data_IF_748413626074
#
_entry.id   IF_748413626074
#
_cell.length_a   1.000
_cell.length_b   1.000
_cell.length_c   1.000
_cell.angle_alpha   90.00
_cell.angle_beta   90.00
_cell.angle_gamma   90.00
#
_symmetry.space_group_name_H-M   'P 1'
#
loop_
_entity.id
_entity.type
_entity.pdbx_description
1 polymer ?
#
# COMPACT_ATOMS: atom_id res chain seq x y z
N UNK A 1 -0.83 -32.51 -2.10
CA UNK A 1 0.32 -31.88 -1.92
C UNK A 1 -0.14 -30.60 -0.91
N UNK A 2 0.31 -30.28 0.03
CA UNK A 2 -0.34 -28.86 0.91
C UNK A 2 0.45 -27.67 0.36
N UNK A 3 -0.84 -26.81 -0.11
CA UNK A 3 -0.78 -25.33 -0.42
C UNK A 3 0.07 -24.80 0.43
N UNK A 4 0.91 -23.90 -0.23
CA UNK A 4 2.00 -22.86 0.96
C UNK A 4 0.76 -22.48 2.01
N UNK A 5 1.45 -21.71 2.97
CA UNK A 5 0.15 -20.85 4.19
C UNK A 5 0.61 -19.77 3.73
N UNK A 6 -0.19 -19.20 3.59
CA UNK A 6 -0.57 -17.16 3.19
C UNK A 6 -1.07 -16.52 4.43
N UNK A 7 0.09 -15.81 5.05
CA UNK A 7 -0.50 -15.01 6.45
C UNK A 7 -0.66 -13.68 5.91
N UNK A 8 -1.39 -12.94 6.27
CA UNK A 8 -1.52 -11.48 6.51
C UNK A 8 -1.51 -11.33 7.92
N UNK A 9 -0.61 -10.52 8.44
CA UNK A 9 0.05 -10.02 9.66
C UNK A 9 0.82 -9.00 9.55
N UNK A 10 0.56 -8.21 11.21
CA UNK A 10 1.24 -6.79 11.19
C UNK A 10 2.71 -7.03 11.31
N UNK A 11 3.02 -5.91 10.71
CA UNK A 11 4.83 -5.90 10.62
C UNK A 11 5.57 -4.64 11.51
N UNK A 12 6.44 -5.17 12.00
CA UNK A 12 7.30 -3.95 12.88
C UNK A 12 8.63 -4.15 12.69
N UNK A 13 9.40 -3.42 13.34
CA UNK A 13 11.20 -3.13 13.19
C UNK A 13 11.49 -4.55 12.65
N UNK A 14 10.76 -5.62 12.95
CA UNK A 14 12.04 -6.97 12.61
C UNK A 14 12.09 -7.07 11.21
N UNK A 15 10.75 -6.32 10.63
CA UNK A 15 10.57 -6.49 9.03
C UNK A 15 11.08 -5.57 7.88
N UNK A 16 11.30 -4.86 8.36
CA UNK A 16 12.14 -3.36 7.49
C UNK A 16 13.17 -4.02 6.82
N UNK A 17 14.37 -4.72 7.08
CA UNK A 17 15.61 -5.12 6.07
C UNK A 17 14.46 -5.65 5.03
N UNK A 18 13.69 -6.64 5.23
CA UNK A 18 13.14 -6.95 4.40
C UNK A 18 12.06 -6.26 3.31
N UNK A 19 11.08 -5.51 4.40
CA UNK A 19 10.45 -4.47 2.96
C UNK A 19 11.29 -3.71 2.50
N UNK A 20 12.27 -3.09 2.91
CA UNK A 20 13.81 -2.42 2.46
C UNK A 20 13.92 -3.00 1.04
N UNK A 21 14.61 -4.40 1.43
CA UNK A 21 14.88 -5.00 0.09
C UNK A 21 13.80 -5.55 -1.01
N UNK A 22 12.40 -5.58 -1.04
CA UNK A 22 11.40 -5.46 -1.75
C UNK A 22 11.59 -3.84 -2.42
N UNK A 23 11.39 -2.93 -1.98
CA UNK A 23 10.83 -1.24 -2.56
C UNK A 23 11.95 -1.39 -2.92
N UNK A 24 13.75 -1.53 -2.89
CA UNK A 24 14.56 -1.04 -3.96
C UNK A 24 14.46 -2.22 -5.36
N UNK A 25 13.93 -3.25 -4.99
CA UNK A 25 13.87 -3.81 -5.84
C UNK A 25 12.97 -3.50 -7.45
N UNK A 26 12.06 -3.19 -6.56
CA UNK A 26 10.65 -2.80 -7.93
C UNK A 26 10.37 -1.73 -8.06
N UNK A 27 10.88 -0.68 -7.66
CA UNK A 27 10.38 0.78 -7.82
C UNK A 27 12.02 1.52 -7.70
N UNK A 28 12.31 2.59 -8.84
CA UNK A 28 12.93 3.09 -9.47
C UNK A 28 13.25 4.44 -8.30
N UNK A 29 12.41 4.51 -7.41
CA UNK A 29 12.79 6.03 -6.59
C UNK A 29 11.94 5.74 -5.42
N UNK A 30 12.56 4.20 -4.45
CA UNK A 30 12.11 3.46 -3.31
C UNK A 30 11.66 4.45 -2.18
N UNK A 31 10.80 4.27 -1.11
CA UNK A 31 11.13 4.47 0.62
C UNK A 31 12.41 4.06 0.51
N UNK A 32 12.63 4.61 1.51
CA UNK A 32 14.12 4.80 2.10
C UNK A 32 13.78 3.85 3.92
N UNK A 33 14.54 3.32 3.95
CA UNK A 33 14.78 2.72 5.51
C UNK A 33 14.24 3.84 6.50
N UNK A 34 14.89 5.30 6.33
CA UNK A 34 14.09 6.08 7.42
C UNK A 34 12.25 6.42 7.47
N UNK A 35 12.21 6.11 5.90
CA UNK A 35 10.27 5.87 5.99
C UNK A 35 9.84 5.00 6.44
N UNK A 36 10.32 4.26 6.50
CA UNK A 36 9.46 2.75 7.64
C UNK A 36 9.57 2.44 8.82
N UNK A 37 10.66 3.05 9.06
CA UNK A 37 11.10 3.84 10.21
C UNK A 37 10.48 4.11 10.66
N UNK A 38 10.00 5.57 10.48
CA UNK A 38 9.50 6.64 10.94
C UNK A 38 7.69 6.42 10.78
N UNK A 39 7.30 5.30 10.10
CA UNK A 39 5.76 4.64 9.72
C UNK A 39 5.76 3.91 10.80
N UNK A 40 6.26 3.22 11.51
CA UNK A 40 6.50 2.34 12.40
C UNK A 40 6.38 3.02 13.75
N UNK A 41 7.13 3.72 13.99
CA UNK A 41 7.84 4.83 14.87
C UNK A 41 5.94 5.27 15.05
N UNK A 42 5.88 6.33 14.37
CA UNK A 42 4.32 6.80 13.74
C UNK A 42 3.27 5.94 14.50
N UNK A 43 3.14 4.88 14.70
CA UNK A 43 1.58 4.16 14.81
C UNK A 43 1.17 3.38 14.13
N UNK A 44 1.71 4.42 12.46
CA UNK A 44 0.89 3.29 11.42
C UNK A 44 0.51 2.18 11.51
N UNK A 45 -0.75 1.66 10.61
CA UNK A 45 -0.68 0.54 10.15
C UNK A 45 -0.03 0.34 9.27
N UNK A 46 1.33 -1.01 9.95
CA UNK A 46 1.60 -1.34 8.33
C UNK A 46 1.85 -2.84 9.26
N UNK A 47 1.05 -4.06 7.49
CA UNK A 47 0.89 -5.11 7.46
C UNK A 47 1.62 -5.80 6.33
N UNK A 48 1.64 -6.87 6.72
CA UNK A 48 1.91 -7.97 5.48
C UNK A 48 1.98 -8.93 4.83
N UNK A 49 1.88 -9.40 3.91
CA UNK A 49 1.86 -10.92 3.43
C UNK A 49 2.84 -11.94 3.60
N UNK A 50 3.08 -13.19 4.34
CA UNK A 50 3.87 -14.27 3.86
C UNK A 50 3.42 -15.21 3.74
N UNK A 51 4.19 -15.60 2.83
CA UNK A 51 3.97 -16.82 1.60
C UNK A 51 4.71 -18.34 2.23
N UNK A 52 4.80 -19.46 2.80
CA UNK A 52 5.68 -19.87 4.12
C UNK A 52 6.79 -19.12 4.57
N UNK A 53 6.45 -18.06 5.13
CA UNK A 53 7.42 -17.53 6.21
C UNK A 53 8.01 -16.26 5.27
N UNK A 54 7.92 -16.12 3.60
CA UNK A 54 8.93 -14.64 3.09
C UNK A 54 7.94 -13.93 2.62
N UNK A 55 8.12 -13.22 3.33
CA UNK A 55 7.43 -11.51 3.25
C UNK A 55 7.43 -11.58 1.27
N UNK A 56 6.44 -11.38 1.01
CA UNK A 56 5.80 -11.52 -0.68
C UNK A 56 4.99 -9.53 -0.74
N UNK A 57 4.79 -9.23 0.53
CA UNK A 57 4.23 -7.76 -0.17
C UNK A 57 4.04 -6.87 1.29
N UNK A 58 3.33 -6.42 1.31
CA UNK A 58 3.05 -5.18 2.31
C UNK A 58 2.24 -3.69 1.98
N UNK A 59 1.99 -2.76 2.79
CA UNK A 59 1.03 -1.86 2.73
C UNK A 59 1.66 -0.83 4.14
N UNK A 60 1.59 0.14 3.70
CA UNK A 60 1.43 1.34 5.07
C UNK A 60 0.16 2.26 4.87
N UNK A 61 -0.64 2.11 6.35
CA UNK A 61 -1.79 3.00 5.84
C UNK A 61 -1.57 4.00 7.60
N UNK A 62 -2.02 5.06 6.84
CA UNK A 62 -2.03 6.40 8.10
C UNK A 62 -3.55 6.27 8.06
N UNK A 63 -4.11 6.32 9.43
CA UNK A 63 -5.37 6.59 10.01
C UNK A 63 -5.30 7.95 10.72
N UNK A 64 -6.33 8.91 9.99
CA UNK A 64 -6.36 10.10 10.78
C UNK A 64 -8.35 10.46 11.13
N UNK A 65 -8.33 11.39 11.65
CA UNK A 65 -9.92 11.22 12.38
C UNK A 65 -11.30 11.17 10.78
N UNK A 66 -11.80 10.49 10.45
CA UNK A 66 -12.84 9.85 9.58
C UNK A 66 -12.07 9.38 8.01
N UNK A 67 -10.71 9.81 8.16
CA UNK A 67 -9.96 9.65 7.01
C UNK A 67 -9.11 8.90 6.81
N UNK A 68 -8.27 7.37 6.07
CA UNK A 68 -7.05 6.76 6.04
C UNK A 68 -6.72 6.77 4.40
N UNK A 69 -5.16 6.76 4.69
CA UNK A 69 -4.32 7.30 3.80
C UNK A 69 -3.46 6.37 3.63
N UNK A 70 -3.50 5.27 2.44
CA UNK A 70 -2.79 3.99 1.49
C UNK A 70 -1.56 4.77 1.29
N UNK A 71 0.00 5.12 2.46
CA UNK A 71 0.79 5.88 2.07
C UNK A 71 1.68 4.92 1.00
N UNK A 72 1.90 3.72 1.19
CA UNK A 72 2.73 2.49 0.22
C UNK A 72 1.79 0.71 0.10
N UNK A 73 2.14 0.48 -0.92
CA UNK A 73 1.69 -1.19 -0.99
C UNK A 73 2.27 -1.56 -2.24
N UNK A 74 2.76 -2.67 -1.92
CA UNK A 74 3.96 -3.17 -2.68
C UNK A 74 3.85 -4.65 -3.09
N UNK A 75 4.29 -5.19 -3.78
CA UNK A 75 4.43 -7.01 -4.33
C UNK A 75 5.61 -6.71 -4.49
N UNK A 76 6.57 -8.02 -3.93
CA UNK A 76 7.96 -8.09 -4.40
C UNK A 76 7.36 -8.94 -5.90
N UNK A 77 8.71 -8.88 -6.72
CA UNK A 77 8.40 -8.53 -8.46
C UNK A 77 8.01 -10.10 -8.73
N UNK A 78 8.52 -11.14 -7.68
CA UNK A 78 8.27 -12.34 -8.23
C UNK A 78 7.02 -12.94 -7.95
N UNK A 79 6.48 -12.37 -7.11
CA UNK A 79 4.95 -12.23 -6.71
C UNK A 79 3.64 -11.94 -7.25
N UNK A 80 4.47 -10.57 -8.41
CA UNK A 80 3.38 -9.70 -9.00
C UNK A 80 2.51 -10.60 -10.06
N UNK A 81 1.16 -10.19 -10.08
CA UNK A 81 0.56 -10.88 -10.90
C UNK A 81 -0.25 -12.02 -10.62
N UNK A 82 -0.18 -12.69 -9.31
CA UNK A 82 -0.75 -13.17 -8.38
C UNK A 82 -2.08 -13.17 -7.71
N UNK A 83 -2.56 -11.96 -7.37
CA UNK A 83 -3.41 -11.81 -6.58
C UNK A 83 -2.98 -10.62 -4.97
N UNK A 84 -1.67 -11.26 -4.58
CA UNK A 84 -1.49 -10.48 -3.59
C UNK A 84 -1.78 -8.74 -3.20
N UNK A 85 -1.52 -7.98 -4.37
CA UNK A 85 -2.04 -6.92 -4.07
C UNK A 85 -3.73 -5.96 -4.13
N UNK A 86 -4.56 -7.25 -4.75
CA UNK A 86 -5.61 -7.40 -4.03
C UNK A 86 -5.97 -7.48 -2.55
N UNK A 87 -5.28 -8.68 -2.48
CA UNK A 87 -5.34 -9.12 -1.12
C UNK A 87 -4.64 -7.97 -0.07
N UNK A 88 -3.71 -7.74 -0.25
CA UNK A 88 -3.18 -6.35 0.26
C UNK A 88 -4.17 -4.95 0.32
N UNK A 89 -4.70 -4.84 -0.65
CA UNK A 89 -5.25 -3.95 -0.73
C UNK A 89 -6.48 -3.84 0.19
N UNK A 90 -7.48 -5.41 -0.08
CA UNK A 90 -8.77 -5.31 0.67
C UNK A 90 -8.36 -5.65 1.96
N UNK A 91 -7.28 -6.20 2.48
CA UNK A 91 -6.85 -6.10 4.17
C UNK A 91 -6.82 -4.02 4.32
N UNK A 92 -5.91 -3.60 3.57
CA UNK A 92 -6.04 -1.84 3.86
C UNK A 92 -7.25 -1.09 4.24
N UNK A 93 -8.46 -1.52 3.15
CA UNK A 93 -9.65 -1.33 3.30
C UNK A 93 -10.68 -1.80 4.52
N UNK A 94 -10.32 -2.81 5.12
CA UNK A 94 -11.12 -3.25 6.26
C UNK A 94 -10.23 -2.86 7.48
N UNK A 95 -9.12 -2.52 6.96
CA UNK A 95 -8.02 -2.06 8.65
C UNK A 95 -8.80 -0.54 8.54
N UNK A 96 -8.70 0.50 7.65
CA UNK A 96 -9.58 1.80 7.39
C UNK A 96 -11.17 1.76 8.27
N UNK A 97 -11.54 0.70 7.97
CA UNK A 97 -13.15 0.82 8.33
C UNK A 97 -13.56 0.40 9.91
N UNK A 98 -12.37 -0.41 9.93
CA UNK A 98 -12.24 -1.16 11.20
C UNK A 98 -11.96 -0.10 12.20
N UNK A 99 -11.31 1.32 11.90
CA UNK A 99 -10.71 2.30 12.75
C UNK A 99 -11.62 3.13 12.56
N UNK A 100 -13.20 3.07 11.74
CA UNK A 100 -14.20 4.16 11.67
C UNK A 100 -13.33 5.46 10.51
N UNK A 101 -12.26 5.16 9.18
CA UNK A 101 -12.59 5.93 8.51
C UNK A 101 -13.40 5.89 7.88
N UNK A 102 -14.08 6.64 7.02
CA UNK A 102 -15.06 6.99 5.52
C UNK A 102 -14.53 7.40 4.91
N UNK A 103 -13.35 7.06 4.12
CA UNK A 103 -12.80 7.05 2.94
C UNK A 103 -11.18 6.83 3.10
N UNK A 104 -10.96 6.17 1.77
CA UNK A 104 -9.66 5.66 2.11
C UNK A 104 -8.93 6.58 0.59
N UNK A 105 -7.58 7.22 0.79
CA UNK A 105 -7.18 8.10 -0.08
C UNK A 105 -5.69 7.39 -0.22
N UNK A 106 -5.59 7.91 -1.80
CA UNK A 106 -3.90 7.30 -2.10
C UNK A 106 -3.79 8.33 -2.87
N UNK A 107 -2.48 8.23 -3.26
CA UNK A 107 -1.62 9.28 -4.51
C UNK A 107 -0.95 8.25 -5.64
N UNK A 108 -1.19 8.12 -6.71
CA UNK A 108 -0.14 7.31 -7.71
C UNK A 108 0.28 7.99 -9.03
N UNK A 109 1.30 7.34 -9.54
CA UNK A 109 1.92 7.63 -10.95
C UNK A 109 0.85 7.19 -12.07
N UNK A 110 0.91 8.32 -13.30
CA UNK A 110 -0.05 8.37 -13.65
C UNK A 110 0.67 6.94 -14.59
N UNK A 111 1.75 6.79 -14.63
CA UNK A 111 2.39 5.81 -15.29
C UNK A 111 2.42 4.01 -14.40
N UNK A 112 2.35 4.10 -13.49
CA UNK A 112 1.99 2.87 -12.78
C UNK A 112 0.52 1.80 -13.08
N UNK A 113 0.14 1.79 -14.87
CA UNK A 113 -0.71 1.37 -15.00
C UNK A 113 -1.39 0.35 -14.49
N UNK A 114 -0.77 -0.68 -13.56
CA UNK A 114 -1.10 -1.87 -12.98
C UNK A 114 -1.62 -1.56 -11.52
N UNK A 115 -1.02 -0.50 -10.88
CA UNK A 115 -1.70 0.07 -9.69
C UNK A 115 -3.24 0.84 -9.91
N UNK A 116 -2.94 1.40 -11.14
CA UNK A 116 -4.27 1.99 -11.30
C UNK A 116 -5.27 1.55 -11.86
N UNK A 117 -4.89 -0.17 -12.41
CA UNK A 117 -5.93 -1.22 -12.74
C UNK A 117 -6.54 -1.20 -11.90
N UNK A 118 -6.14 -2.25 -10.52
CA UNK A 118 -6.24 -2.50 -9.37
C UNK A 118 -7.26 -1.24 -8.58
N UNK A 119 -7.06 -0.04 -8.30
CA UNK A 119 -7.90 0.55 -7.72
C UNK A 119 -9.09 1.04 -8.45
N UNK A 120 -8.32 1.13 -9.51
CA UNK A 120 -10.29 1.48 -10.58
C UNK A 120 -11.11 0.27 -9.97
N UNK A 121 -10.56 -0.94 -10.12
CA UNK A 121 -11.67 -2.43 -10.00
C UNK A 121 -11.88 -2.49 -8.41
N UNK A 122 -11.19 -1.60 -7.49
CA UNK A 122 -11.67 -1.68 -6.39
C UNK A 122 -12.88 -0.27 -6.13
N UNK A 123 -13.17 0.17 -7.01
CA UNK A 123 -14.07 1.65 -7.22
C UNK A 123 -13.22 3.05 -6.23
N UNK A 124 -11.75 3.10 -7.02
CA UNK A 124 -11.11 4.48 -5.84
C UNK A 124 -11.56 4.78 -7.55
N UNK A 125 -11.37 6.23 -6.94
CA UNK A 125 -11.65 7.31 -8.15
C UNK A 125 -10.75 8.14 -7.90
N UNK A 126 -10.24 9.53 -9.02
CA UNK A 126 -9.64 10.51 -8.79
C UNK A 126 -10.64 11.58 -8.55
N UNK A 127 -9.99 12.40 -7.35
CA UNK A 127 -10.28 13.38 -6.95
C UNK A 127 -9.60 15.09 -7.16
N UNK A 128 -8.49 14.37 -7.35
CA UNK A 128 -7.44 15.74 -7.44
C UNK A 128 -6.15 15.23 -8.39
N UNK A 129 -5.07 16.21 -8.22
CA UNK A 129 -4.02 15.74 -9.22
C UNK A 129 -2.96 16.87 -8.42
N UNK A 130 -1.75 16.18 -7.98
CA UNK A 130 -1.09 16.93 -7.43
C UNK A 130 0.60 17.34 -8.75
N UNK A 131 0.64 17.93 -9.13
CA UNK A 131 1.70 18.26 -10.39
C UNK A 131 2.84 18.78 -9.57
N UNK A 132 3.78 17.53 -10.41
CA UNK A 132 5.27 17.62 -10.24
C UNK A 132 5.38 17.05 -9.00
N UNK A 133 4.81 16.00 -8.57
CA UNK A 133 4.88 15.50 -6.95
C UNK A 133 5.88 14.42 -7.03
N UNK A 134 6.29 13.53 -7.70
CA UNK A 134 7.13 12.20 -7.59
C UNK A 134 8.44 12.76 -8.82
N UNK A 135 9.99 12.24 -8.14
CA UNK A 135 10.65 12.42 -8.77
C UNK A 135 10.84 11.56 -10.59
N UNK A 136 10.95 11.96 -11.50
CA UNK A 136 11.00 10.95 -12.62
C UNK A 136 12.13 11.14 -13.59
N UNK A 137 12.60 10.02 -14.31
CA UNK A 137 13.34 10.29 -15.65
C UNK A 137 13.40 11.35 -16.53
N UNK A 138 14.28 12.64 -16.45
CA UNK A 138 14.14 13.71 -17.13
C UNK A 138 13.71 14.65 -16.87
N UNK A 139 12.98 14.58 -15.04
CA UNK A 139 12.16 16.11 -14.50
C UNK A 139 11.36 15.25 -13.36
N UNK A 140 10.08 15.82 -13.49
CA UNK A 140 9.18 15.16 -12.46
C UNK A 140 8.22 14.39 -13.09
N UNK A 141 6.79 13.59 -12.12
CA UNK A 141 5.54 13.29 -12.51
C UNK A 141 4.67 13.96 -11.67
N UNK A 142 3.97 14.04 -12.23
CA UNK A 142 2.24 14.30 -11.58
C UNK A 142 2.03 12.87 -10.40
N UNK A 143 1.49 13.42 -9.21
CA UNK A 143 0.39 12.42 -8.45
C UNK A 143 -1.36 12.48 -9.21
N UNK A 144 -1.29 11.53 -9.30
CA UNK A 144 -2.94 11.16 -9.41
C UNK A 144 -3.23 10.94 -8.00
N UNK A 145 -4.81 12.05 -7.23
CA UNK A 145 -5.19 12.07 -5.42
C UNK A 145 -6.42 10.87 -6.02
N UNK A 146 -6.67 9.77 -5.77
CA UNK A 146 -7.72 8.73 -6.02
C UNK A 146 -8.30 8.37 -4.90
N UNK A 147 -9.28 8.05 -4.68
CA UNK A 147 -10.38 8.39 -3.19
C UNK A 147 -11.48 7.00 -3.42
N UNK A 148 -11.19 6.34 -2.36
CA UNK A 148 -12.73 4.91 -2.19
C UNK A 148 -13.38 5.80 -0.88
N UNK A 149 -15.02 5.59 -1.20
CA UNK A 149 -15.73 6.13 -0.16
C UNK A 149 -15.61 4.42 0.33
N UNK A 150 -15.92 4.71 2.30
CA UNK A 150 -16.09 3.08 2.95
C UNK A 150 -17.44 2.92 3.56
N UNK A 151 -17.65 1.59 3.47
CA UNK A 151 -18.97 1.87 4.20
C UNK A 151 -18.86 1.49 5.46
N UNK A 152 -19.60 2.12 6.15
CA UNK A 152 -19.36 2.01 7.95
C UNK A 152 -19.65 0.61 8.31
N UNK A 153 -18.90 0.48 9.25
CA UNK A 153 -19.19 -1.10 10.08
C UNK A 153 -20.27 -0.73 10.86
N UNK A 154 -21.54 -1.55 11.22
CA UNK A 154 -22.35 -1.12 11.83
C UNK A 154 -21.95 -1.73 12.94
N UNK A 155 -21.60 -1.42 14.35
CA UNK A 155 -21.48 -1.97 15.36
C UNK A 155 -22.78 -2.83 15.85
#
# INVERSE_FOLDING_TARGET
>A
MLLPRVEMLPLGDADIDEMVGIENCIFPYPWTRGNFVDSVASGYSVWGCRVAGELVGYFVLMIAVDEAHLLNISVAGKRQRMGFGARLLECAMNGARQAGASSLLLEVRPSNHSALALYRHFGFRQIGLRRGYYPATGGREDALVLRRELDRILA
#
